data_IF_576748956773
#
_entry.id   IF_576748956773
#
_cell.length_a   1.000
_cell.length_b   1.000
_cell.length_c   1.000
_cell.angle_alpha   90.00
_cell.angle_beta   90.00
_cell.angle_gamma   90.00
#
_symmetry.space_group_name_H-M   'P 1'
#
loop_
_entity.id
_entity.type
_entity.pdbx_description
1 polymer ?
#
# COMPACT_ATOMS: atom_id res chain seq x y z
N UNK A 1 -10.86 -16.89 3.39
CA UNK A 1 -9.55 -16.95 4.35
C UNK A 1 -10.02 -15.80 5.42
N UNK A 2 -11.55 -15.80 5.44
CA UNK A 2 -11.60 -14.50 6.35
C UNK A 2 -12.89 -14.98 7.31
N UNK A 3 -12.68 -16.29 7.36
CA UNK A 3 -13.73 -17.11 8.13
C UNK A 3 -13.46 -17.43 9.92
N UNK A 4 -12.64 -16.92 10.43
CA UNK A 4 -11.83 -17.19 11.42
C UNK A 4 -12.27 -15.68 12.35
N UNK A 5 -12.88 -14.64 12.06
CA UNK A 5 -13.23 -13.24 12.85
C UNK A 5 -14.19 -14.33 13.59
N UNK A 6 -14.90 -13.59 15.12
CA UNK A 6 -15.74 -14.27 15.75
C UNK A 6 -17.01 -13.47 14.80
N UNK A 7 -16.98 -12.63 14.54
CA UNK A 7 -18.24 -12.29 13.33
C UNK A 7 -18.42 -11.79 11.54
N UNK A 8 -18.02 -13.20 11.31
CA UNK A 8 -17.42 -13.28 10.06
C UNK A 8 -18.67 -12.64 8.27
N UNK A 9 -20.18 -11.85 9.36
CA UNK A 9 -20.76 -11.33 8.38
C UNK A 9 -20.26 -9.57 8.59
N UNK A 10 -19.05 -9.04 9.73
CA UNK A 10 -19.12 -7.84 10.44
C UNK A 10 -17.64 -7.56 9.13
N UNK A 11 -17.03 -8.54 9.12
CA UNK A 11 -15.75 -8.57 8.31
C UNK A 11 -15.75 -8.77 6.78
N UNK A 12 -16.95 -9.37 6.48
CA UNK A 12 -17.43 -9.32 4.97
C UNK A 12 -17.61 -7.66 4.42
N UNK A 13 -18.45 -7.14 5.33
CA UNK A 13 -19.51 -6.00 4.77
C UNK A 13 -18.22 -5.18 5.22
N UNK A 14 -17.27 -4.72 6.22
CA UNK A 14 -15.52 -4.28 6.42
C UNK A 14 -14.94 -4.41 4.59
N UNK A 15 -14.45 -5.27 4.75
CA UNK A 15 -13.88 -5.71 3.11
C UNK A 15 -14.56 -5.37 2.03
N UNK A 16 -15.84 -5.59 1.94
CA UNK A 16 -16.60 -4.94 0.66
C UNK A 16 -16.43 -3.33 0.62
N UNK A 17 -16.41 -2.88 2.08
CA UNK A 17 -16.35 -1.34 2.13
C UNK A 17 -15.32 -0.99 1.64
N UNK A 18 -13.88 -1.17 2.13
CA UNK A 18 -12.73 -0.35 2.03
C UNK A 18 -12.03 -1.49 0.81
N UNK A 19 -12.43 -2.35 0.26
CA UNK A 19 -11.24 -2.89 -0.96
C UNK A 19 -11.43 -2.04 -2.24
N UNK A 20 -10.14 -1.97 -3.29
CA UNK A 20 -10.77 -0.73 -3.69
C UNK A 20 -10.60 -1.77 -5.13
N UNK A 21 -11.92 -1.55 -6.22
CA UNK A 21 -12.59 -2.37 -6.97
C UNK A 21 -12.89 -1.63 -8.01
N UNK A 22 -13.15 -2.19 -9.22
CA UNK A 22 -13.61 -1.26 -10.63
C UNK A 22 -14.82 -0.91 -10.34
N UNK A 23 -15.63 -1.59 -9.65
CA UNK A 23 -17.44 -1.71 -9.91
C UNK A 23 -17.67 0.05 -8.87
N UNK A 24 -17.10 -0.77 -7.69
CA UNK A 24 -17.16 0.77 -6.76
C UNK A 24 -16.75 1.93 -7.43
N UNK A 25 -15.64 2.30 -8.15
CA UNK A 25 -15.25 3.35 -9.20
C UNK A 25 -15.81 3.79 -10.07
N UNK A 26 -16.47 3.34 -10.58
CA UNK A 26 -17.37 3.37 -11.74
C UNK A 26 -18.96 3.89 -11.06
N UNK A 27 -19.32 3.64 -9.87
CA UNK A 27 -20.19 4.03 -9.01
C UNK A 27 -19.54 5.29 -8.24
N UNK A 28 -18.21 6.04 -8.76
CA UNK A 28 -17.77 7.35 -7.66
C UNK A 28 -17.62 6.81 -6.11
N UNK A 29 -16.66 5.83 -5.93
CA UNK A 29 -16.42 5.69 -4.64
C UNK A 29 -15.36 5.66 -4.54
N UNK A 30 -14.21 6.72 -4.90
CA UNK A 30 -13.35 7.19 -4.60
C UNK A 30 -12.45 7.35 -3.65
N UNK A 31 -12.65 7.38 -2.23
CA UNK A 31 -12.82 6.89 -1.44
C UNK A 31 -11.61 6.07 -0.63
N UNK A 32 -12.24 4.77 -1.69
CA UNK A 32 -11.56 3.46 -1.37
C UNK A 32 -10.01 3.64 -1.90
N UNK A 33 -9.94 4.72 -2.75
CA UNK A 33 -8.43 4.44 -3.00
C UNK A 33 -7.44 5.08 -1.53
N UNK A 34 -8.39 5.51 -0.90
CA UNK A 34 -7.50 6.04 1.01
C UNK A 34 -7.50 4.75 1.76
N UNK A 35 -8.56 3.92 1.61
CA UNK A 35 -9.16 3.34 2.49
C UNK A 35 -8.71 1.55 2.02
N UNK A 36 -8.22 1.17 1.03
CA UNK A 36 -7.87 0.11 0.86
C UNK A 36 -6.60 -0.55 1.02
N UNK A 37 -5.46 1.07 1.94
CA UNK A 37 -4.05 -0.13 2.01
C UNK A 37 -4.54 -0.51 3.82
N UNK A 38 -5.89 -0.24 4.47
CA UNK A 38 -5.94 -0.60 5.79
C UNK A 38 -6.02 -2.04 5.71
N UNK A 39 -6.51 -2.80 4.41
CA UNK A 39 -6.96 -3.95 4.25
C UNK A 39 -6.16 -5.11 3.92
N UNK A 40 -6.11 -6.30 4.57
CA UNK A 40 -5.28 -7.28 3.97
C UNK A 40 -5.67 -8.72 4.13
N UNK A 41 -5.35 -9.41 3.23
CA UNK A 41 -6.43 -10.67 3.03
C UNK A 41 -5.64 -12.02 3.76
N UNK A 42 -4.90 -11.86 4.06
CA UNK A 42 -4.20 -12.88 5.15
C UNK A 42 -3.14 -12.14 6.33
N UNK A 43 -2.66 -13.29 6.90
CA UNK A 43 -1.92 -12.76 8.30
C UNK A 43 -0.46 -12.80 7.45
N UNK A 44 -0.29 -13.69 6.68
CA UNK A 44 0.66 -13.26 6.12
C UNK A 44 1.57 -12.67 5.43
N UNK A 45 -0.01 -11.66 4.34
CA UNK A 45 0.33 -10.34 4.56
C UNK A 45 0.29 -9.20 4.37
N UNK A 46 -0.27 -9.00 5.87
CA UNK A 46 -0.05 -8.10 6.61
C UNK A 46 1.50 -8.17 7.22
N UNK A 47 1.59 -9.52 7.87
CA UNK A 47 3.08 -9.46 8.55
C UNK A 47 4.25 -8.86 7.41
N UNK A 48 4.08 -9.10 6.01
CA UNK A 48 5.01 -8.80 5.20
C UNK A 48 5.19 -7.58 4.84
N UNK A 49 4.36 -6.82 4.87
CA UNK A 49 4.07 -5.32 4.99
C UNK A 49 4.38 -4.60 6.31
N UNK A 50 3.73 -5.32 7.49
CA UNK A 50 4.85 -4.59 8.62
C UNK A 50 6.35 -4.91 9.03
N UNK A 51 6.76 -5.56 8.22
CA UNK A 51 7.97 -6.58 8.33
C UNK A 51 8.89 -5.35 7.08
N UNK A 52 8.20 -4.97 5.83
CA UNK A 52 8.71 -3.98 4.94
C UNK A 52 8.83 -2.70 6.05
N UNK A 53 7.71 -2.34 6.42
CA UNK A 53 7.62 -0.95 6.86
C UNK A 53 8.71 -0.74 8.40
N UNK A 54 8.56 -1.83 8.93
CA UNK A 54 9.35 -1.75 9.91
C UNK A 54 11.15 -2.09 9.79
N UNK A 55 11.50 -2.12 8.66
CA UNK A 55 12.61 -2.31 8.15
C UNK A 55 13.51 -0.84 7.30
N UNK A 56 12.34 -0.72 6.64
CA UNK A 56 12.78 0.36 5.27
C UNK A 56 12.07 1.77 5.41
N UNK A 57 10.99 1.86 6.24
CA UNK A 57 10.76 3.21 6.84
C UNK A 57 11.59 3.70 7.90
N UNK A 58 11.59 3.16 8.57
CA UNK A 58 12.91 4.08 9.63
C UNK A 58 14.41 4.83 8.65
N UNK A 59 14.48 3.67 8.17
CA UNK A 59 15.60 4.08 6.88
C UNK A 59 15.17 5.01 6.09
N UNK A 60 14.02 5.32 5.47
CA UNK A 60 13.98 6.35 4.89
C UNK A 60 13.81 7.47 5.47
N UNK A 61 13.08 7.54 6.48
CA UNK A 61 12.87 8.71 7.44
C UNK A 61 14.14 9.14 7.47
N UNK A 62 14.82 8.18 8.68
CA UNK A 62 16.14 9.05 8.37
C UNK A 62 17.16 10.05 7.45
N UNK A 63 16.95 8.93 6.41
CA UNK A 63 17.27 9.48 5.46
C UNK A 63 17.12 11.12 4.69
N UNK A 64 15.39 10.94 4.54
CA UNK A 64 14.81 11.96 4.03
C UNK A 64 13.61 12.86 5.06
N UNK A 65 13.43 12.43 6.39
CA UNK A 65 13.17 13.04 7.21
C UNK A 65 11.35 12.27 7.05
N UNK A 66 10.23 12.93 7.89
CA UNK A 66 9.21 12.51 8.26
C UNK A 66 8.40 12.80 7.25
N UNK A 67 8.17 14.11 6.77
CA UNK A 67 7.06 14.47 6.04
C UNK A 67 7.50 14.03 4.29
N UNK A 68 8.63 13.87 4.37
CA UNK A 68 9.11 13.10 2.69
C UNK A 68 8.63 11.24 2.74
N UNK A 69 8.94 10.84 4.43
CA UNK A 69 8.32 9.67 4.32
C UNK A 69 6.72 9.25 4.32
N UNK A 70 6.15 10.12 4.67
CA UNK A 70 4.68 10.28 4.72
C UNK A 70 3.68 10.24 3.05
N UNK A 71 4.81 11.83 2.54
CA UNK A 71 4.29 11.46 1.29
C UNK A 71 4.60 10.55 0.22
N UNK A 72 5.74 9.92 0.64
CA UNK A 72 5.76 8.59 -0.49
C UNK A 72 5.16 7.73 0.06
N UNK A 73 5.08 7.11 0.98
CA UNK A 73 4.06 6.07 1.50
C UNK A 73 2.71 6.49 0.91
N UNK A 74 1.79 7.34 1.26
CA UNK A 74 0.67 7.99 0.85
C UNK A 74 0.52 8.09 -0.69
N UNK A 75 1.08 8.49 -1.32
CA UNK A 75 1.76 8.96 -2.63
C UNK A 75 1.53 7.26 -3.18
N UNK A 76 2.69 6.76 -2.79
CA UNK A 76 2.95 5.11 -3.40
C UNK A 76 1.44 4.22 -3.37
N UNK A 77 0.72 4.36 -1.79
CA UNK A 77 -0.06 3.70 -1.87
C UNK A 77 -1.66 4.18 -3.14
N UNK A 78 -1.77 5.50 -3.13
CA UNK A 78 -2.25 6.05 -4.23
C UNK A 78 -2.34 5.55 -5.54
N UNK A 79 -1.17 6.08 -6.16
CA UNK A 79 -0.35 5.73 -7.82
C UNK A 79 -0.14 4.40 -7.58
N UNK A 80 -0.02 2.96 -6.75
CA UNK A 80 -0.33 1.51 -6.62
C UNK A 80 -1.23 1.42 -6.83
N UNK A 81 -2.48 2.00 -6.28
CA UNK A 81 -3.84 1.18 -6.40
C UNK A 81 -4.31 2.13 -7.22
N UNK A 82 -3.84 3.23 -8.19
CA UNK A 82 -4.01 3.64 -9.70
C UNK A 82 -3.62 2.65 -10.37
N UNK A 83 -2.68 2.15 -10.35
CA UNK A 83 -1.53 1.53 -11.07
C UNK A 83 -2.89 0.24 -11.31
N UNK A 84 -2.94 -0.32 -10.30
CA UNK A 84 -4.17 -1.72 -10.34
C UNK A 84 -5.48 -1.23 -10.80
N UNK A 85 -6.14 -0.23 -10.48
CA UNK A 85 -7.50 -0.69 -11.29
C UNK A 85 -6.99 -0.14 -12.89
N UNK A 86 -5.60 0.54 -13.29
CA UNK A 86 -5.58 1.03 -14.40
C UNK A 86 -4.93 -0.53 -15.15
N UNK A 87 -4.78 -1.51 -14.57
CA UNK A 87 -3.76 -2.87 -15.47
C UNK A 87 -4.64 -4.22 -14.69
N UNK A 88 -5.32 -4.26 -13.75
CA UNK A 88 -6.02 -4.97 -13.51
C UNK A 88 -7.39 -5.11 -12.39
N UNK A 89 -8.40 -4.59 -13.62
CA UNK A 89 -10.09 -4.21 -13.40
C UNK A 89 -10.86 -5.06 -12.93
N UNK A 90 -10.63 -6.75 -12.78
CA UNK A 90 -10.88 -7.76 -12.69
C UNK A 90 -11.18 -8.39 -10.91
N UNK A 91 -9.90 -7.44 -10.59
CA UNK A 91 -9.55 -8.07 -8.79
C UNK A 91 -9.83 -7.26 -8.22
N UNK A 92 -10.16 -7.23 -6.95
CA UNK A 92 -10.04 -5.88 -5.87
C UNK A 92 -9.04 -6.08 -5.11
N UNK A 93 -8.22 -4.60 -5.17
CA UNK A 93 -6.40 -4.59 -4.01
C UNK A 93 -7.05 -4.12 -2.93
N UNK A 94 -6.32 -4.44 -2.45
CA UNK A 94 -6.31 -4.69 -0.62
C UNK A 94 -4.49 -4.41 -0.30
N UNK A 95 -4.34 -4.07 0.64
CA UNK A 95 -2.77 -3.28 1.25
C UNK A 95 -1.83 -2.31 0.99
N UNK A 96 -1.40 -2.15 2.47
CA UNK A 96 0.03 -0.97 1.80
C UNK A 96 1.12 -1.19 0.92
N UNK A 97 1.39 -2.30 0.43
CA UNK A 97 2.48 -2.59 -0.16
C UNK A 97 2.79 -1.45 -1.43
N UNK A 98 2.05 -0.81 -1.68
CA UNK A 98 2.42 0.41 -3.04
C UNK A 98 3.44 1.45 -2.77
N UNK A 99 2.52 1.74 -1.04
CA UNK A 99 3.71 2.62 -0.32
C UNK A 99 4.61 1.91 0.19
N UNK A 100 5.16 0.74 0.38
CA UNK A 100 6.12 0.31 1.12
C UNK A 100 7.08 0.02 -0.65
N UNK A 101 6.66 -0.33 -1.62
CA UNK A 101 7.88 -0.61 -2.64
C UNK A 101 8.06 1.15 -3.28
N UNK A 102 7.27 2.02 -3.11
CA UNK A 102 7.55 3.29 -3.30
C UNK A 102 8.72 4.05 -2.51
N UNK A 103 8.67 3.67 -1.31
CA UNK A 103 10.12 3.86 0.26
C UNK A 103 10.80 2.97 -0.62
N UNK A 104 10.54 1.31 -1.03
CA UNK A 104 12.07 0.71 -1.38
C UNK A 104 12.56 1.50 -3.01
N UNK A 105 11.98 1.39 -3.57
CA UNK A 105 12.18 2.59 -4.51
C UNK A 105 12.88 3.50 -4.83
N UNK A 106 12.91 4.20 -3.90
CA UNK A 106 13.56 5.94 -3.67
C UNK A 106 14.52 5.66 -2.76
N UNK A 107 14.90 4.19 -1.97
CA UNK A 107 15.94 4.11 -1.25
C UNK A 107 17.07 3.59 -2.25
N UNK A 108 16.54 2.64 -3.50
CA UNK A 108 17.38 1.98 -4.28
C UNK A 108 17.97 3.21 -5.00
N UNK A 109 16.79 3.96 -5.78
CA UNK A 109 17.46 5.36 -6.38
C UNK A 109 18.41 6.19 -5.78
N UNK A 110 18.29 6.37 -4.14
CA UNK A 110 19.33 7.24 -3.73
C UNK A 110 20.50 6.45 -3.88
N UNK A 111 20.10 4.92 -3.68
CA UNK A 111 21.78 4.42 -3.41
C UNK A 111 22.44 4.09 -4.99
N UNK A 112 21.33 4.27 -6.23
CA UNK A 112 22.12 4.46 -7.34
C UNK A 112 23.24 5.63 -7.11
N UNK A 113 21.78 6.74 -7.54
CA UNK A 113 23.11 8.27 -7.44
C UNK A 113 24.08 8.59 -6.73
N UNK A 114 23.77 8.33 -5.42
CA UNK A 114 24.98 8.18 -4.32
C UNK A 114 26.26 7.55 -5.24
N UNK A 115 26.22 6.76 -5.50
CA UNK A 115 27.09 5.90 -6.44
C UNK A 115 28.51 6.77 -7.50
N UNK A 116 27.38 7.47 -8.07
CA UNK A 116 27.92 8.01 -9.27
C UNK A 116 28.57 9.26 -9.09
N UNK A 117 28.11 10.11 -7.36
CA UNK A 117 28.66 11.38 -7.30
C UNK A 117 29.97 11.46 -6.79
N UNK A 118 30.53 10.17 -6.83
CA UNK A 118 31.67 9.95 -5.37
C UNK A 118 33.11 9.47 -7.08
N UNK A 119 32.64 10.01 -8.22
CA UNK A 119 34.42 9.71 -8.97
C UNK A 119 34.22 11.34 -9.43
#
# INVERSE_FOLDING_TARGET
MFSSFAYPELSSVLVESLRLDQAALDDGAYWKFASYALLHFSWIHIALNLIGLFFFGPIFESWHGRKNFLVVLIGGILVGGLLHSLLDSETAAVGASGGILAILACLAAHSILSRDGSR
#
